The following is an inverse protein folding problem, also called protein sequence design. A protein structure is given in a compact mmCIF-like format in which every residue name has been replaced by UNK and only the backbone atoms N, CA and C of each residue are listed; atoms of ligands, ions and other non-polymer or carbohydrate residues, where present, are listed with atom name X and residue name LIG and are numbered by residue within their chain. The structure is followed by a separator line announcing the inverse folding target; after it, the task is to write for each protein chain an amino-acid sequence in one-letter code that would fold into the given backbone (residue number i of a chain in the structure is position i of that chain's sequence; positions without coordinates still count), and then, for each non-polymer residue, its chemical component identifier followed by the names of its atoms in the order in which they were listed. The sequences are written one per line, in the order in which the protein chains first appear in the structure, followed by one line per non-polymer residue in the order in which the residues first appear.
data_IF_551338180481
#
_entry.id   IF_551338180481
#
_cell.length_a   1.000
_cell.length_b   1.000
_cell.length_c   1.000
_cell.angle_alpha   90.00
_cell.angle_beta   90.00
_cell.angle_gamma   90.00
#
_symmetry.space_group_name_H-M   'P 1'
#
loop_
_entity.id
_entity.type
_entity.pdbx_description
1 polymer ?
#
# COMPACT_ATOMS: atom_id res chain seq x y z
N UNK A 1 6.90 -1.70 -10.59
CA UNK A 1 5.67 -1.74 -9.61
C UNK A 1 5.49 -1.43 -8.72
N UNK A 2 4.36 -1.00 -8.27
CA UNK A 2 3.95 -0.11 -7.28
C UNK A 2 3.48 -0.39 -5.87
N UNK A 3 3.66 -0.68 -4.75
CA UNK A 3 3.06 -1.10 -3.81
C UNK A 3 2.53 0.14 -2.72
N UNK A 4 1.18 0.23 -2.66
CA UNK A 4 0.36 1.25 -2.15
C UNK A 4 -0.60 0.83 -0.94
N UNK A 5 -0.68 1.95 0.09
CA UNK A 5 -1.24 1.59 1.82
C UNK A 5 -2.47 2.22 1.93
N UNK A 6 -3.16 1.80 2.39
CA UNK A 6 -4.78 2.93 2.67
C UNK A 6 -5.16 2.88 4.50
N UNK A 7 -4.77 4.13 4.52
CA UNK A 7 -5.35 4.59 5.93
C UNK A 7 -6.69 4.87 6.64
N UNK A 8 -6.91 4.25 7.02
CA UNK A 8 -8.59 4.18 8.25
C UNK A 8 -8.36 5.53 8.96
N UNK A 9 -9.18 6.56 8.49
CA UNK A 9 -9.62 7.22 9.73
C UNK A 9 -10.75 6.70 10.41
N UNK A 10 -10.21 7.14 11.93
CA UNK A 10 -10.69 6.06 13.01
C UNK A 10 -10.35 6.51 14.31
N UNK A 11 -11.16 8.33 14.53
CA UNK A 11 -11.27 8.58 15.79
C UNK A 11 -12.24 8.05 16.71
N UNK A 12 -11.96 7.24 17.74
CA UNK A 12 -13.08 7.15 19.18
C UNK A 12 -12.40 6.33 20.00
N UNK A 13 -12.17 7.29 21.38
CA UNK A 13 -11.84 6.69 22.63
C UNK A 13 -12.98 5.63 22.99
N UNK A 14 -12.40 4.70 23.97
CA UNK A 14 -12.90 4.13 25.08
C UNK A 14 -12.10 3.86 26.21
N UNK A 15 -12.31 4.11 27.37
CA UNK A 15 -11.03 4.24 28.71
C UNK A 15 -11.16 2.42 29.17
N UNK A 16 -9.49 2.40 29.93
CA UNK A 16 -8.81 1.37 30.07
C UNK A 16 -9.25 0.85 31.18
N UNK A 17 -9.88 -0.28 31.58
CA UNK A 17 -9.96 -1.39 33.13
C UNK A 17 -8.68 -1.32 33.37
N UNK A 18 -8.28 -1.35 34.54
CA UNK A 18 -7.16 -1.16 36.06
C UNK A 18 -6.26 -2.86 35.93
N UNK A 19 -5.19 -3.02 36.20
CA UNK A 19 -4.39 -4.17 36.55
C UNK A 19 -4.89 -5.21 37.44
N UNK A 20 -5.05 -6.46 36.70
CA UNK A 20 -5.11 -7.74 37.88
C UNK A 20 -4.09 -8.51 37.91
N UNK A 21 -3.05 -8.10 39.31
CA UNK A 21 -2.18 -9.14 39.15
C UNK A 21 -2.29 -10.51 39.82
N UNK A 22 -1.98 -11.47 38.99
CA UNK A 22 -2.25 -12.80 39.62
C UNK A 22 -1.12 -13.91 38.80
N UNK A 23 0.40 -14.24 39.25
CA UNK A 23 1.24 -15.22 39.05
C UNK A 23 1.52 -16.35 38.04
N UNK A 24 2.51 -16.27 37.13
CA UNK A 24 2.59 -17.27 36.29
C UNK A 24 2.75 -18.90 37.10
N UNK A 25 2.71 -19.67 35.91
CA UNK A 25 2.86 -21.16 36.00
C UNK A 25 2.82 -21.38 34.31
N UNK A 26 3.84 -22.32 34.19
CA UNK A 26 4.35 -22.09 32.63
C UNK A 26 3.68 -23.25 32.49
N UNK A 27 3.32 -23.45 30.85
CA UNK A 27 3.29 -24.60 29.91
C UNK A 27 3.27 -24.22 28.89
N UNK A 28 4.41 -24.53 27.90
CA UNK A 28 4.46 -24.21 26.72
C UNK A 28 3.67 -25.09 25.67
N UNK A 29 2.88 -24.53 24.71
CA UNK A 29 1.77 -24.76 23.79
C UNK A 29 2.13 -23.84 22.75
N UNK A 30 3.39 -24.02 22.02
CA UNK A 30 3.23 -23.07 20.69
C UNK A 30 2.43 -24.10 19.35
N UNK A 31 1.23 -23.61 19.99
CA UNK A 31 -0.10 -23.79 18.71
C UNK A 31 0.36 -23.58 17.58
N UNK A 32 0.76 -23.94 16.85
CA UNK A 32 0.70 -23.71 15.01
C UNK A 32 -0.45 -23.36 14.70
N UNK A 33 -1.37 -22.39 14.40
CA UNK A 33 -2.09 -21.90 13.62
C UNK A 33 -1.98 -21.97 12.43
N UNK A 34 -2.18 -23.07 12.01
CA UNK A 34 -1.92 -22.95 10.11
C UNK A 34 -3.26 -22.68 9.97
N UNK A 35 -4.12 -23.02 10.74
CA UNK A 35 -5.65 -22.71 9.71
C UNK A 35 -6.52 -21.27 9.35
N UNK A 36 -5.96 -20.02 9.78
CA UNK A 36 -6.07 -18.78 9.94
C UNK A 36 -5.82 -18.57 8.14
N UNK A 37 -4.79 -18.85 7.56
CA UNK A 37 -4.20 -18.26 6.20
C UNK A 37 -5.51 -17.91 5.24
N UNK A 38 -5.94 -19.32 5.31
CA UNK A 38 -6.85 -19.51 3.69
C UNK A 38 -8.20 -18.81 3.78
N UNK A 39 -8.76 -18.03 4.93
CA UNK A 39 -10.11 -17.72 5.12
C UNK A 39 -9.42 -16.25 4.72
N UNK A 40 -8.60 -15.70 5.15
CA UNK A 40 -8.23 -14.12 5.07
C UNK A 40 -7.86 -14.16 3.55
N UNK A 41 -6.84 -14.83 2.84
CA UNK A 41 -6.79 -14.90 1.48
C UNK A 41 -8.00 -14.57 1.06
N UNK A 42 -8.76 -15.60 1.20
CA UNK A 42 -10.43 -15.35 0.64
C UNK A 42 -11.18 -13.94 0.85
N UNK A 43 -11.12 -13.22 1.83
CA UNK A 43 -11.47 -12.28 2.24
C UNK A 43 -10.65 -10.89 0.95
N UNK A 44 -9.53 -10.83 1.39
CA UNK A 44 -8.50 -10.18 0.19
C UNK A 44 -8.91 -10.16 -1.35
N UNK A 45 -9.29 -11.52 -1.66
CA UNK A 45 -9.79 -11.90 -2.81
C UNK A 45 -11.10 -10.80 -3.14
N UNK A 46 -12.02 -10.85 -2.26
CA UNK A 46 -13.03 -10.45 -2.12
C UNK A 46 -13.07 -8.51 -2.24
N UNK A 47 -12.21 -8.14 -2.11
CA UNK A 47 -11.92 -6.56 -1.89
C UNK A 47 -11.74 -5.87 -3.27
N UNK A 48 -12.76 -5.19 -3.71
CA UNK A 48 -12.73 -4.25 -4.76
C UNK A 48 -10.97 -4.13 -5.12
N UNK A 49 -10.48 -4.10 -6.32
CA UNK A 49 -9.64 -3.84 -7.01
C UNK A 49 -9.97 -2.27 -7.43
N UNK A 50 -8.37 -1.44 -7.11
CA UNK A 50 -8.60 -0.68 -7.78
C UNK A 50 -8.51 -0.17 -9.14
N UNK A 51 -7.28 -1.02 -9.91
CA UNK A 51 -7.11 -1.41 -11.35
C UNK A 51 -6.86 -2.47 -11.69
N UNK A 52 -7.19 -2.97 -12.68
CA UNK A 52 -7.12 -4.03 -13.68
C UNK A 52 -6.35 -4.88 -13.11
N UNK A 53 -4.94 -4.18 -13.18
CA UNK A 53 -4.07 -5.64 -12.69
C UNK A 53 -3.21 -5.09 -11.26
N UNK A 54 -3.70 -5.34 -10.15
CA UNK A 54 -3.39 -4.58 -8.79
C UNK A 54 -4.31 -6.05 -7.89
N UNK A 55 -3.96 -6.28 -7.06
CA UNK A 55 -4.22 -7.53 -5.56
C UNK A 55 -4.09 -6.69 -4.68
N UNK A 56 -5.00 -6.82 -3.42
CA UNK A 56 -4.50 -6.62 -1.58
C UNK A 56 -4.24 -7.94 -1.47
N UNK A 57 -2.74 -7.77 -1.02
CA UNK A 57 -1.71 -8.53 -0.68
C UNK A 57 -1.86 -8.43 1.12
N UNK A 58 -2.39 -7.46 1.86
CA UNK A 58 -3.15 -7.55 2.93
C UNK A 58 -4.16 -6.47 2.92
N UNK A 59 -5.19 -5.84 3.82
CA UNK A 59 -6.13 -4.95 4.09
C UNK A 59 -5.88 -3.57 3.78
N UNK A 60 -4.15 -3.30 4.15
CA UNK A 60 -3.58 -2.17 4.10
C UNK A 60 -2.88 -1.97 2.96
N UNK A 61 -2.41 -3.21 1.96
CA UNK A 61 -1.58 -2.87 1.28
C UNK A 61 -1.45 -3.83 0.00
N UNK A 62 -1.84 -2.70 -1.36
CA UNK A 62 -2.23 -3.10 -2.61
C UNK A 62 -0.64 -3.17 -3.39
N UNK A 63 -0.48 -4.39 -4.04
CA UNK A 63 0.60 -4.81 -5.19
C UNK A 63 -0.30 -4.41 -6.47
N UNK A 64 0.28 -3.40 -7.46
CA UNK A 64 -0.28 -2.82 -8.61
C UNK A 64 1.09 -3.04 -9.51
N UNK A 65 0.43 -2.75 -10.84
CA UNK A 65 1.01 -2.32 -11.81
C UNK A 65 1.80 -1.20 -11.52
N UNK A 66 2.43 -0.02 -12.74
CA UNK A 66 2.84 1.08 -12.73
C UNK A 66 1.85 1.75 -13.32
N UNK A 67 0.85 2.59 -12.09
CA UNK A 67 -0.22 3.09 -12.10
C UNK A 67 0.07 4.66 -13.12
N UNK A 68 0.82 5.09 -13.79
CA UNK A 68 1.27 6.21 -14.69
C UNK A 68 1.28 5.95 -16.34
N UNK A 69 0.30 6.75 -16.64
CA UNK A 69 1.09 6.38 -18.54
C UNK A 69 0.68 7.73 -18.97
N UNK A 70 1.86 8.65 -19.01
CA UNK A 70 1.49 9.76 -19.55
C UNK A 70 0.73 9.95 -21.10
N UNK A 71 -0.92 9.60 -21.05
CA UNK A 71 -1.95 9.58 -21.61
C UNK A 71 -2.01 11.10 -22.09
N UNK A 72 -1.91 11.34 -23.71
CA UNK A 72 -2.48 12.76 -24.38
C UNK A 72 -3.74 12.87 -23.75
N UNK A 73 -4.05 14.16 -23.83
CA UNK A 73 -5.29 14.67 -23.57
C UNK A 73 -6.62 14.11 -24.00
N UNK A 74 -6.48 13.69 -25.44
CA UNK A 74 -7.14 13.06 -26.61
C UNK A 74 -7.45 11.46 -26.58
N UNK A 75 -6.38 10.79 -25.49
CA UNK A 75 -6.59 9.75 -24.77
C UNK A 75 -7.19 9.75 -24.09
N UNK A 76 -7.23 10.63 -22.77
CA UNK A 76 -8.30 10.59 -21.38
C UNK A 76 -9.40 11.05 -22.03
N UNK A 77 -9.77 12.13 -22.91
CA UNK A 77 -11.01 12.21 -23.15
C UNK A 77 -11.80 11.09 -24.20
N UNK A 78 -11.18 10.14 -24.79
CA UNK A 78 -11.81 8.74 -25.67
C UNK A 78 -11.58 7.77 -24.58
N UNK A 79 -10.71 7.88 -23.61
CA UNK A 79 -11.45 6.61 -22.25
C UNK A 79 -12.28 6.78 -21.36
N UNK A 80 -12.69 8.21 -21.05
CA UNK A 80 -13.37 8.60 -19.54
C UNK A 80 -12.73 7.79 -18.92
N UNK A 81 -11.30 7.54 -18.86
CA UNK A 81 -10.91 7.14 -17.48
C UNK A 81 -9.66 7.75 -16.64
N UNK A 82 -10.32 8.13 -15.72
CA UNK A 82 -9.68 8.49 -14.54
C UNK A 82 -7.98 7.79 -14.77
N UNK A 83 -6.70 8.64 -14.85
CA UNK A 83 -5.45 8.25 -14.52
C UNK A 83 -5.90 6.94 -13.50
N UNK A 84 -5.04 5.74 -13.63
CA UNK A 84 -4.80 4.54 -12.59
C UNK A 84 -4.24 4.96 -10.97
N UNK A 85 -3.88 6.57 -11.11
CA UNK A 85 -3.08 7.01 -10.18
C UNK A 85 -4.20 7.68 -9.32
N UNK A 86 -5.31 7.90 -9.74
CA UNK A 86 -6.76 9.06 -8.79
C UNK A 86 -7.38 7.67 -8.78
N UNK A 87 -7.66 6.58 -9.66
CA UNK A 87 -8.16 5.18 -8.79
C UNK A 87 -7.56 4.69 -7.07
N UNK A 88 -6.07 4.67 -7.57
CA UNK A 88 -5.49 4.76 -6.25
C UNK A 88 -5.67 5.72 -4.92
N UNK A 89 -5.52 6.64 -5.42
CA UNK A 89 -6.01 7.60 -4.38
C UNK A 89 -6.99 7.80 -3.62
N UNK A 90 -8.02 7.35 -4.38
CA UNK A 90 -9.62 7.05 -4.60
C UNK A 90 -9.89 6.22 -3.30
N UNK A 91 -9.10 4.96 -3.81
CA UNK A 91 -9.32 3.66 -2.78
C UNK A 91 -8.40 4.00 -1.65
N UNK A 92 -7.80 5.37 -1.28
CA UNK A 92 -7.60 6.01 -0.22
C UNK A 92 -6.00 5.14 0.34
N UNK A 93 -5.33 5.22 -0.82
CA UNK A 93 -3.82 4.98 -1.08
C UNK A 93 -3.03 6.27 -0.58
N UNK A 94 -1.94 6.16 0.45
CA UNK A 94 -1.34 7.42 0.54
C UNK A 94 -0.27 7.21 0.62
N UNK A 95 0.44 6.03 1.12
CA UNK A 95 1.95 5.99 1.01
C UNK A 95 1.82 5.24 -0.51
N UNK A 96 2.81 5.49 -1.50
CA UNK A 96 3.76 4.97 -2.78
C UNK A 96 4.95 4.37 -2.64
N UNK A 97 5.03 3.24 -2.64
CA UNK A 97 6.24 2.47 -2.94
C UNK A 97 6.67 2.07 -4.71
N UNK A 98 7.60 2.75 -5.39
CA UNK A 98 7.84 2.31 -6.65
C UNK A 98 9.21 1.82 -6.02
N UNK A 99 8.98 0.51 -7.39
CA UNK A 99 10.09 -0.26 -7.15
C UNK A 99 10.99 -0.20 -8.51
N UNK A 100 10.37 0.60 -9.22
CA UNK A 100 10.74 1.00 -10.68
C UNK A 100 12.21 1.75 -10.93
N UNK A 101 12.96 1.47 -12.34
CA UNK A 101 13.88 2.21 -11.74
C UNK A 101 14.10 3.71 -12.65
N UNK A 102 14.55 5.07 -12.59
CA UNK A 102 14.15 6.15 -12.69
C UNK A 102 14.53 6.19 -14.35
N UNK A 103 14.99 5.70 -15.14
CA UNK A 103 15.11 5.48 -16.44
C UNK A 103 14.18 4.11 -17.13
N UNK A 104 13.41 3.35 -16.59
CA UNK A 104 12.30 2.34 -17.10
C UNK A 104 11.36 3.11 -17.77
N UNK A 105 10.64 3.84 -16.78
CA UNK A 105 9.24 4.53 -16.98
C UNK A 105 9.30 5.95 -16.54
N UNK A 106 8.76 6.68 -16.91
CA UNK A 106 8.55 7.96 -16.53
C UNK A 106 7.75 8.25 -14.82
N UNK A 107 8.77 8.55 -13.85
CA UNK A 107 8.31 9.34 -12.30
C UNK A 107 6.95 9.92 -12.54
N UNK A 108 6.13 9.15 -11.75
CA UNK A 108 4.87 9.52 -11.30
C UNK A 108 5.06 10.65 -10.24
N UNK A 109 5.89 10.64 -9.46
CA UNK A 109 6.41 11.68 -8.13
C UNK A 109 5.58 13.38 -8.19
N UNK A 110 6.10 13.75 -9.39
CA UNK A 110 5.95 14.95 -9.59
C UNK A 110 4.62 15.20 -10.38
N UNK A 111 3.18 14.22 -10.35
CA UNK A 111 2.06 14.50 -10.45
C UNK A 111 1.21 13.80 -9.90
N UNK A 112 1.73 13.35 -8.40
CA UNK A 112 1.00 12.67 -7.15
C UNK A 112 0.23 14.21 -6.99
N UNK A 113 1.19 15.49 -6.96
CA UNK A 113 0.15 16.70 -6.10
C UNK A 113 -0.78 17.09 -7.15
N UNK A 114 -0.82 17.20 -8.20
CA UNK A 114 -1.91 17.51 -8.90
C UNK A 114 -3.09 16.36 -9.04
N UNK A 115 -2.92 15.00 -8.94
CA UNK A 115 -4.03 13.97 -8.86
C UNK A 115 -4.66 14.40 -7.01
N UNK A 116 -3.91 14.59 -6.49
CA UNK A 116 -4.24 14.77 -4.83
C UNK A 116 -5.92 16.27 -4.90
N UNK A 117 -4.72 17.34 -6.00
CA UNK A 117 -5.89 18.66 -5.62
C UNK A 117 -6.93 18.07 -6.46
N UNK A 118 -6.92 17.10 -7.62
CA UNK A 118 -8.43 16.81 -7.96
C UNK A 118 -9.01 16.49 -7.13
N UNK A 119 -8.78 15.19 -6.17
CA UNK A 119 -9.68 14.78 -5.32
C UNK A 119 -9.87 15.25 -4.16
N UNK A 120 -9.37 16.38 -3.61
CA UNK A 120 -9.01 17.05 -2.44
C UNK A 120 -8.32 16.87 -1.54
N UNK A 121 -7.74 15.87 -1.31
CA UNK A 121 -6.54 15.46 -0.63
C UNK A 121 -5.27 15.94 -0.46
N UNK A 122 -5.00 16.56 0.52
CA UNK A 122 -3.80 17.24 1.27
C UNK A 122 -2.64 16.54 0.87
N UNK A 123 -1.71 17.23 -0.21
CA UNK A 123 -0.50 16.42 -0.69
C UNK A 123 0.14 16.22 0.24
N UNK A 124 0.05 16.41 1.31
CA UNK A 124 1.32 16.73 2.87
C UNK A 124 0.61 15.03 3.37
N UNK A 125 -0.69 14.57 2.61
CA UNK A 125 -0.89 13.17 3.16
C UNK A 125 -0.39 11.59 2.47
N UNK A 126 0.18 12.43 1.44
CA UNK A 126 0.89 11.54 0.68
C UNK A 126 2.33 11.58 0.58
N UNK A 127 2.55 9.96 0.95
CA UNK A 127 3.97 10.15 0.75
C UNK A 127 4.63 9.47 -0.42
N UNK A 128 6.11 9.06 -1.07
CA UNK A 128 6.45 8.70 -2.43
C UNK A 128 7.74 8.22 -1.96
N UNK A 129 8.19 7.14 -1.69
CA UNK A 129 9.44 5.98 -1.63
C UNK A 129 9.97 5.56 -3.04
N UNK A 130 10.71 5.65 -3.73
CA UNK A 130 11.71 4.92 -4.54
C UNK A 130 12.37 3.93 -4.17
N UNK A 131 12.72 2.98 -4.46
CA UNK A 131 12.92 1.69 -3.56
C UNK A 131 13.28 1.09 -5.75
N UNK A 132 14.52 1.53 -6.21
CA UNK A 132 15.04 1.01 -7.83
C UNK A 132 15.07 -0.66 -7.68
N UNK A 133 14.61 -1.55 -8.55
CA UNK A 133 14.90 -2.74 -7.96
C UNK A 133 14.87 -2.94 -10.22
N UNK A 134 15.91 -3.32 -10.73
CA UNK A 134 16.12 -3.16 -11.94
C UNK A 134 15.11 -4.56 -12.49
N UNK A 135 14.65 -4.31 -13.97
CA UNK A 135 13.67 -5.38 -14.28
C UNK A 135 14.12 -7.23 -14.40
N UNK A 136 13.60 -7.84 -13.97
CA UNK A 136 14.08 -9.20 -14.05
C UNK A 136 15.45 -9.57 -12.71
N UNK A 137 15.80 -8.27 -12.28
CA UNK A 137 16.86 -8.46 -11.35
C UNK A 137 16.37 -8.53 -10.19
N UNK A 138 17.49 -9.24 -9.12
CA UNK A 138 16.75 -9.17 -7.40
C UNK A 138 17.96 -7.64 -6.88
N UNK A 139 17.02 -7.42 -5.80
CA UNK A 139 17.61 -6.42 -4.80
C UNK A 139 19.03 -6.59 -4.52
N UNK A 140 19.96 -5.69 -4.43
CA UNK A 140 21.10 -5.93 -4.79
C UNK A 140 21.75 -6.36 -3.47
N UNK A 141 21.23 -6.07 -1.99
CA UNK A 141 20.91 -6.49 -0.71
C UNK A 141 19.98 -7.23 -0.06
N UNK A 142 20.01 -8.39 1.02
CA UNK A 142 19.12 -8.20 1.80
C UNK A 142 18.61 -6.87 2.91
N UNK A 143 19.48 -6.40 2.78
CA UNK A 143 19.79 -5.12 3.77
C UNK A 143 18.89 -4.09 2.88
N UNK A 144 18.84 -3.94 1.42
CA UNK A 144 17.70 -3.26 1.10
C UNK A 144 16.69 -3.79 0.94
N UNK A 145 16.18 -4.98 0.91
CA UNK A 145 14.82 -5.32 1.37
C UNK A 145 14.87 -5.12 2.30
N UNK A 146 14.89 -5.10 3.29
CA UNK A 146 14.19 -4.71 5.13
C UNK A 146 14.54 -3.37 5.05
N UNK A 147 14.98 -2.20 4.11
CA UNK A 147 14.54 -1.10 4.19
C UNK A 147 13.09 -0.63 3.57
N UNK A 148 12.75 -1.20 2.38
CA UNK A 148 11.46 -1.35 1.76
C UNK A 148 10.30 -1.73 3.18
N UNK A 149 10.66 -3.31 3.89
CA UNK A 149 9.91 -4.07 4.41
C UNK A 149 9.89 -2.97 6.22
N UNK A 150 10.44 -2.20 6.11
CA UNK A 150 10.62 -1.31 7.45
C UNK A 150 9.70 -0.14 7.34
N UNK A 151 9.54 0.62 5.59
CA UNK A 151 8.53 1.34 5.28
C UNK A 151 7.06 0.68 5.62
N UNK A 152 6.92 -0.33 5.08
CA UNK A 152 5.75 -0.69 4.66
C UNK A 152 5.14 -1.63 6.47
N UNK A 153 5.93 -1.68 6.79
CA UNK A 153 5.79 -1.97 8.81
C UNK A 153 5.20 -0.14 9.58
N UNK A 154 5.95 0.44 8.79
CA UNK A 154 5.84 1.80 9.57
C UNK A 154 4.16 2.22 9.29
N UNK A 155 3.90 2.11 7.65
CA UNK A 155 2.57 2.59 7.51
C UNK A 155 1.55 2.21 7.98
N UNK A 156 1.80 0.27 7.71
CA UNK A 156 1.00 -0.59 8.02
C UNK A 156 0.36 -0.09 9.93
N UNK A 157 1.10 0.19 10.47
CA UNK A 157 1.45 0.58 11.58
C UNK A 157 0.73 2.10 11.98
N UNK A 158 0.23 2.69 10.81
CA UNK A 158 -0.24 4.33 10.84
C UNK A 158 -1.79 4.33 10.57
N UNK A 159 -2.18 2.82 9.92
CA UNK A 159 -3.09 2.83 9.54
C UNK A 159 -3.51 2.69 8.29
#
# INVERSE_FOLDING_TARGET
MSVATLERSGSSSLPRPPPEYRTRSGSSSFATSSASTSSEAGALRALPRPIPNSYWATPFLVACEFPYCPLTPAQLARRCAAQKLDALLAAGVRTFVDLTEPHELFSYAPHLAAACAQLGIDPCDVEYHNFPIRDRALPTSPAFVCKIMAVLRDTEKRG
#
